data_IF_726902060605
#
_entry.id   IF_726902060605
#
_cell.length_a   1.000
_cell.length_b   1.000
_cell.length_c   1.000
_cell.angle_alpha   90.00
_cell.angle_beta   90.00
_cell.angle_gamma   90.00
#
_symmetry.space_group_name_H-M   'P 1'
#
loop_
_entity.id
_entity.type
_entity.pdbx_description
1 polymer ?
#
# COMPACT_ATOMS: atom_id res chain seq x y z
N UNK A 1 1.25 12.29 0.23
CA UNK A 1 1.14 11.11 1.05
C UNK A 1 -0.14 11.63 1.86
N UNK A 2 -0.46 12.37 2.45
CA UNK A 2 -0.77 12.86 4.21
C UNK A 2 -2.65 12.58 4.05
N UNK A 3 -3.01 12.27 2.24
CA UNK A 3 -4.43 11.61 2.71
C UNK A 3 -4.61 10.49 2.72
N UNK A 4 -3.66 9.82 1.85
CA UNK A 4 -3.80 8.20 1.62
C UNK A 4 -3.14 7.24 3.01
N UNK A 5 -2.12 7.76 3.25
CA UNK A 5 -1.44 7.13 4.18
C UNK A 5 -2.12 6.43 5.57
N UNK A 6 -2.44 8.17 5.73
CA UNK A 6 -3.30 7.59 7.37
C UNK A 6 -4.73 6.69 7.23
N UNK A 7 -5.42 6.81 6.19
CA UNK A 7 -6.70 5.88 5.97
C UNK A 7 -6.49 4.55 5.91
N UNK A 8 -4.95 4.23 4.84
CA UNK A 8 -4.41 3.16 5.25
C UNK A 8 -3.62 2.35 6.63
N UNK A 9 -3.13 3.28 7.01
CA UNK A 9 -2.71 2.72 8.59
C UNK A 9 -4.09 2.84 9.69
N UNK A 10 -4.86 3.27 9.41
CA UNK A 10 -6.32 3.19 9.92
C UNK A 10 -7.14 1.65 9.79
N UNK A 11 -6.95 1.36 8.55
CA UNK A 11 -7.35 0.21 7.83
C UNK A 11 -7.20 -0.69 8.54
N UNK A 12 -5.77 -0.50 8.83
CA UNK A 12 -4.55 -1.86 8.92
C UNK A 12 -4.65 -2.33 10.69
N UNK A 13 -4.74 -1.56 11.71
CA UNK A 13 -4.69 -1.32 13.11
C UNK A 13 -5.58 -2.37 13.50
N UNK A 14 -6.87 -2.45 13.01
CA UNK A 14 -8.39 -3.55 13.61
C UNK A 14 -7.26 -4.90 13.14
N UNK A 15 -6.27 -5.03 11.81
CA UNK A 15 -6.02 -6.17 11.87
C UNK A 15 -5.23 -7.09 12.97
N UNK A 16 -4.88 -6.22 13.87
CA UNK A 16 -3.50 -6.59 14.70
C UNK A 16 -4.05 -6.60 16.38
N UNK A 17 -5.07 -5.28 16.43
CA UNK A 17 -5.56 -5.15 17.72
C UNK A 17 -7.07 -5.92 18.31
N UNK A 18 -7.69 -6.08 17.08
CA UNK A 18 -9.78 -5.91 17.21
C UNK A 18 -10.00 -7.17 16.64
N UNK A 19 -9.23 -8.59 15.90
CA UNK A 19 -9.75 -9.11 15.20
C UNK A 19 -10.84 -10.28 15.94
N UNK A 20 -10.94 -9.75 17.13
CA UNK A 20 -11.32 -11.15 18.43
C UNK A 20 -12.63 -10.15 18.75
N UNK A 21 -12.99 -8.84 18.91
CA UNK A 21 -14.19 -8.23 19.18
C UNK A 21 -14.99 -8.78 17.96
N UNK A 22 -16.53 -8.24 18.45
CA UNK A 22 -17.63 -8.69 17.90
C UNK A 22 -17.90 -7.78 16.73
N UNK A 23 -17.73 -6.66 17.01
CA UNK A 23 -17.74 -5.37 15.51
C UNK A 23 -16.48 -5.66 14.55
N UNK A 24 -15.42 -6.06 14.61
CA UNK A 24 -14.10 -6.25 14.14
C UNK A 24 -14.74 -6.27 12.31
N UNK A 25 -15.69 -7.17 11.92
CA UNK A 25 -16.46 -7.47 10.79
C UNK A 25 -17.03 -5.97 9.69
N UNK A 26 -17.63 -5.65 11.08
CA UNK A 26 -18.28 -4.36 10.59
C UNK A 26 -17.48 -3.42 10.23
N UNK A 27 -16.60 -2.95 11.37
CA UNK A 27 -15.62 -2.05 11.54
C UNK A 27 -14.80 -2.15 9.90
N UNK A 28 -14.06 -3.59 9.99
CA UNK A 28 -13.17 -3.46 8.74
C UNK A 28 -14.11 -3.05 7.11
N UNK A 29 -15.39 -3.13 6.98
CA UNK A 29 -16.01 -3.37 6.04
C UNK A 29 -16.23 -1.45 5.83
N UNK A 30 -16.16 -0.90 6.69
CA UNK A 30 -15.96 0.85 6.85
C UNK A 30 -14.72 1.35 6.58
N UNK A 31 -14.15 0.46 6.64
CA UNK A 31 -12.57 0.92 6.65
C UNK A 31 -12.30 0.91 4.96
N UNK A 32 -12.83 -0.87 4.73
CA UNK A 32 -12.67 -1.10 3.48
C UNK A 32 -12.88 0.07 2.53
N UNK A 33 -14.39 0.64 2.79
CA UNK A 33 -15.08 1.67 1.93
C UNK A 33 -14.29 3.17 2.03
N UNK A 34 -13.56 3.56 2.62
CA UNK A 34 -12.88 4.62 3.13
C UNK A 34 -11.63 4.72 2.51
N UNK A 35 -10.73 3.54 2.05
CA UNK A 35 -9.91 3.27 1.73
C UNK A 35 -9.86 3.40 0.35
N UNK A 36 -11.19 2.66 0.03
CA UNK A 36 -11.65 2.77 -1.83
C UNK A 36 -11.87 4.37 -2.37
N UNK A 37 -12.34 4.72 -1.63
CA UNK A 37 -12.34 6.14 -1.66
C UNK A 37 -11.72 7.10 -1.72
N UNK A 38 -10.12 6.98 -1.71
CA UNK A 38 -8.85 6.93 -1.68
C UNK A 38 -8.67 6.54 -2.80
N UNK A 39 -8.07 5.34 -2.90
CA UNK A 39 -7.65 4.50 -4.14
C UNK A 39 -8.30 4.79 -5.69
N UNK A 40 -10.09 5.42 -5.66
CA UNK A 40 -10.52 5.88 -6.78
C UNK A 40 -9.69 7.23 -7.06
N UNK A 41 -9.83 8.19 -6.35
CA UNK A 41 -9.01 9.29 -6.09
C UNK A 41 -7.69 9.61 -7.32
N UNK A 42 -6.82 8.63 -6.10
CA UNK A 42 -5.57 8.16 -6.82
C UNK A 42 -5.16 7.40 -7.92
N UNK A 43 -6.11 6.69 -8.49
CA UNK A 43 -6.22 6.15 -9.75
C UNK A 43 -6.82 6.98 -11.00
N UNK A 44 -7.89 7.99 -10.65
CA UNK A 44 -8.39 8.68 -11.61
C UNK A 44 -6.63 9.45 -11.97
N UNK A 45 -6.28 9.79 -10.77
CA UNK A 45 -5.21 11.45 -10.71
C UNK A 45 -4.08 10.45 -11.43
N UNK A 46 -3.68 9.16 -11.26
CA UNK A 46 -2.43 8.60 -12.04
C UNK A 46 -3.07 8.29 -13.33
N UNK A 47 -4.58 8.27 -13.79
CA UNK A 47 -4.49 7.82 -14.88
C UNK A 47 -3.84 6.61 -16.13
N UNK A 48 -3.21 6.87 -17.09
CA UNK A 48 -2.58 5.96 -17.80
C UNK A 48 -0.90 5.98 -17.48
N UNK A 49 -0.93 7.77 -16.65
CA UNK A 49 0.95 7.78 -16.74
C UNK A 49 1.59 6.81 -15.66
N UNK A 50 2.53 6.10 -15.76
CA UNK A 50 3.93 5.45 -15.24
C UNK A 50 3.81 5.37 -13.79
N UNK A 51 4.06 7.31 -13.88
CA UNK A 51 4.44 7.57 -12.22
C UNK A 51 3.51 9.10 -11.73
N UNK A 52 3.72 9.52 -10.80
CA UNK A 52 2.44 10.25 -10.57
C UNK A 52 2.58 11.99 -10.96
N UNK A 53 3.88 12.43 -10.90
CA UNK A 53 4.22 13.41 -11.70
C UNK A 53 5.20 13.52 -12.88
N UNK A 54 5.13 12.56 -13.13
CA UNK A 54 5.82 11.84 -14.88
C UNK A 54 6.71 11.24 -14.71
N UNK A 55 8.02 11.81 -14.26
CA UNK A 55 9.21 10.92 -14.39
C UNK A 55 9.32 10.47 -12.38
N UNK A 56 9.77 8.96 -12.25
CA UNK A 56 9.81 8.23 -10.72
C UNK A 56 10.62 9.08 -10.14
N UNK A 57 9.65 9.84 -9.34
CA UNK A 57 10.13 10.53 -8.00
C UNK A 57 10.39 9.66 -6.33
N UNK A 58 10.98 10.45 -5.63
CA UNK A 58 10.58 10.27 -4.21
C UNK A 58 8.99 9.88 -3.80
N UNK A 59 8.20 11.01 -4.25
CA UNK A 59 6.87 10.79 -4.11
C UNK A 59 6.35 9.28 -4.39
N UNK A 60 6.48 9.15 -5.75
CA UNK A 60 6.22 7.58 -5.70
C UNK A 60 6.80 6.60 -5.21
N UNK A 61 8.55 6.66 -4.53
CA UNK A 61 8.59 5.72 -3.89
C UNK A 61 7.90 5.35 -2.53
N UNK A 62 7.52 6.43 -1.83
CA UNK A 62 6.91 6.72 -0.88
C UNK A 62 5.35 5.80 -1.08
N UNK A 63 4.65 6.47 -1.98
CA UNK A 63 3.22 5.83 -2.33
C UNK A 63 3.39 4.50 -2.49
N UNK A 64 4.24 3.98 -3.15
CA UNK A 64 4.49 2.43 -3.60
C UNK A 64 4.28 1.59 -2.04
N UNK A 65 5.57 2.19 -1.45
CA UNK A 65 5.58 1.72 -0.01
C UNK A 65 4.23 1.95 0.77
N UNK A 66 3.20 2.73 1.01
CA UNK A 66 1.85 3.12 1.38
C UNK A 66 1.03 2.05 1.11
N UNK A 67 0.83 1.90 -0.31
CA UNK A 67 -0.19 0.85 -1.33
C UNK A 67 0.25 -0.80 -1.22
N UNK A 68 1.52 -1.04 -0.64
CA UNK A 68 1.75 -2.34 -0.52
C UNK A 68 1.36 -2.56 0.52
N UNK A 69 0.95 -1.95 1.35
CA UNK A 69 0.38 -2.57 2.54
C UNK A 69 -1.44 -3.10 2.62
N UNK A 70 -1.47 -2.67 1.62
CA UNK A 70 -2.71 -3.19 0.89
C UNK A 70 -2.72 -4.59 0.35
N UNK A 71 -1.28 -5.11 0.28
CA UNK A 71 -1.23 -6.19 -0.74
C UNK A 71 -2.14 -7.81 0.00
N UNK A 72 -2.52 -8.31 -0.78
CA UNK A 72 -3.28 -9.80 0.18
C UNK A 72 -4.54 -9.45 0.47
N UNK A 73 -5.28 -7.68 0.60
CA UNK A 73 -6.18 -7.72 0.97
C UNK A 73 -7.36 -7.79 -0.16
N UNK A 74 -6.81 -7.72 -1.14
CA UNK A 74 -8.01 -7.86 -2.62
C UNK A 74 -8.36 -6.22 -2.78
N UNK A 75 -8.10 -5.37 -1.85
CA UNK A 75 -8.56 -4.09 -1.94
C UNK A 75 -7.86 -3.38 -3.48
N UNK A 76 -6.25 -3.47 -3.66
CA UNK A 76 -5.82 -2.97 -4.72
C UNK A 76 -5.75 -3.38 -5.93
N UNK A 77 -6.42 -5.00 -6.12
CA UNK A 77 -6.38 -5.46 -7.55
C UNK A 77 -7.86 -5.23 -7.71
N UNK A 78 -8.76 -4.63 -7.08
CA UNK A 78 -9.86 -3.64 -7.59
C UNK A 78 -9.45 -2.39 -8.53
N UNK A 79 -8.20 -1.99 -8.39
CA UNK A 79 -7.48 -0.61 -9.46
C UNK A 79 -6.18 -1.71 -10.15
N UNK A 80 -6.54 -2.22 -11.28
CA UNK A 80 -5.37 -2.40 -11.55
C UNK A 80 -4.55 -2.01 -12.18
N UNK A 81 -4.75 -0.21 -12.60
CA UNK A 81 -3.98 0.34 -12.66
C UNK A 81 -2.98 0.82 -11.76
N UNK A 82 -3.47 0.84 -10.51
CA UNK A 82 -2.63 0.99 -9.23
C UNK A 82 -1.37 -0.29 -9.18
N UNK A 83 -2.30 -1.49 -8.98
CA UNK A 83 -1.75 -2.85 -8.94
C UNK A 83 -0.47 -2.87 -9.74
N UNK A 84 -0.78 -1.89 -11.06
CA UNK A 84 0.19 -2.32 -11.99
C UNK A 84 1.52 -1.37 -11.53
N UNK A 85 1.32 -0.16 -11.32
CA UNK A 85 1.42 1.01 -10.79
C UNK A 85 2.43 0.64 -9.61
N UNK A 86 2.26 -0.07 -8.54
CA UNK A 86 3.29 -1.03 -7.44
C UNK A 86 3.67 -2.01 -7.95
N UNK A 87 2.98 -2.81 -8.66
CA UNK A 87 4.26 -3.95 -9.30
C UNK A 87 5.52 -3.16 -10.00
N UNK A 88 5.46 -2.10 -11.07
CA UNK A 88 6.53 -1.25 -11.69
C UNK A 88 7.21 -0.64 -10.84
N UNK A 89 6.90 -0.31 -9.31
CA UNK A 89 7.90 0.31 -8.48
C UNK A 89 8.65 -1.07 -7.74
N UNK A 90 7.97 -1.96 -7.29
CA UNK A 90 8.98 -3.39 -7.24
C UNK A 90 9.84 -3.61 -7.85
N UNK A 91 9.59 -3.84 -9.13
CA UNK A 91 10.22 -4.39 -10.34
C UNK A 91 11.60 -3.51 -10.57
N UNK A 92 11.77 -2.50 -10.13
CA UNK A 92 12.95 -1.40 -9.55
C UNK A 92 14.10 -2.51 -9.03
N UNK A 93 15.44 -2.07 -9.81
CA UNK A 93 16.62 -2.94 -9.24
C UNK A 93 16.89 -2.24 -8.12
N UNK A 94 16.94 -0.83 -7.61
CA UNK A 94 17.03 -0.35 -6.16
C UNK A 94 16.17 -0.68 -5.17
N UNK A 95 15.03 -1.63 -5.62
CA UNK A 95 13.93 -2.21 -4.73
C UNK A 95 14.33 -3.49 -4.19
N UNK A 96 14.84 -4.34 -5.01
CA UNK A 96 15.24 -5.55 -4.68
C UNK A 96 16.86 -5.47 -4.14
N UNK A 97 17.65 -4.77 -4.09
CA UNK A 97 18.75 -4.47 -3.07
C UNK A 97 18.43 -3.67 -2.20
N UNK A 98 17.28 -2.68 -1.52
CA UNK A 98 17.11 -2.60 -0.12
C UNK A 98 16.33 -3.71 0.31
N UNK A 99 15.62 -4.60 -0.24
CA UNK A 99 14.80 -5.47 0.32
C UNK A 99 15.49 -6.59 0.94
N UNK A 100 16.39 -7.12 -0.22
CA UNK A 100 17.70 -7.81 0.62
C UNK A 100 18.98 -7.00 1.38
N UNK A 101 19.01 -6.04 1.54
CA UNK A 101 19.42 -5.56 2.46
C UNK A 101 18.74 -5.57 4.47
N UNK A 102 17.21 -5.57 3.83
CA UNK A 102 16.41 -5.34 5.49
C UNK A 102 16.24 -7.01 5.76
N UNK A 103 16.28 -7.35 4.51
CA UNK A 103 16.38 -9.47 4.85
C UNK A 103 17.58 -9.66 5.65
N UNK A 104 18.47 -9.63 5.66
CA UNK A 104 20.17 -9.52 6.30
C UNK A 104 19.69 -9.26 7.47
N UNK A 105 19.50 -7.90 7.31
CA UNK A 105 19.46 -7.42 8.89
C UNK A 105 18.58 -8.53 9.94
N UNK A 106 17.44 -8.41 9.52
CA UNK A 106 15.91 -9.25 9.84
C UNK A 106 16.60 -10.68 10.29
N UNK A 107 17.15 -11.44 9.37
CA UNK A 107 17.17 -12.57 9.51
C UNK A 107 18.70 -12.79 10.30
N UNK A 108 19.46 -11.60 10.82
CA UNK A 108 20.53 -11.80 11.80
C UNK A 108 20.26 -11.32 13.05
N UNK A 109 19.09 -10.61 13.19
CA UNK A 109 18.64 -10.68 14.41
C UNK A 109 17.38 -11.32 14.63
N UNK A 110 16.93 -12.48 13.72
CA UNK A 110 15.92 -13.50 14.29
C UNK A 110 16.39 -14.87 14.81
N UNK A 111 18.00 -14.78 14.74
CA UNK A 111 19.31 -15.98 15.63
C UNK A 111 19.16 -15.89 17.02
#
# INVERSE_FOLDING_TARGET
LSTIEPVITEWEVPEYFEQHKPWYQERQRMLDDRVRARLRRLSTRLGSADWLDGAFSAGDLLMVQVLRRLTGSGLLEEFPNLAAYVARGEARPAYGRAFAAQLAVFTAQSR
#
